data_IF_356922141437
#
_entry.id   IF_356922141437
#
_cell.length_a   1.000
_cell.length_b   1.000
_cell.length_c   1.000
_cell.angle_alpha   90.00
_cell.angle_beta   90.00
_cell.angle_gamma   90.00
#
_symmetry.space_group_name_H-M   'P 1'
#
loop_
_entity.id
_entity.type
_entity.pdbx_description
1 polymer ?
#
# COMPACT_ATOMS: atom_id res chain seq x y z
N UNK A 1 -4.75 17.03 -3.59
CA UNK A 1 -5.18 15.75 -3.99
C UNK A 1 -5.33 14.37 -3.32
N UNK A 2 -6.21 13.75 -3.16
CA UNK A 2 -6.28 12.46 -2.48
C UNK A 2 -6.07 11.37 -3.76
N UNK A 3 -4.80 11.18 -3.77
CA UNK A 3 -4.32 10.41 -4.42
C UNK A 3 -4.43 8.63 -4.16
N UNK A 4 -5.89 8.30 -4.87
CA UNK A 4 -6.28 6.81 -4.36
C UNK A 4 -5.82 5.87 -5.35
N UNK A 5 -5.08 5.23 -4.76
CA UNK A 5 -4.35 3.94 -5.61
C UNK A 5 -5.86 3.18 -5.80
N UNK A 6 -5.74 1.73 -7.02
CA UNK A 6 -6.56 0.90 -7.33
C UNK A 6 -5.23 -0.40 -7.26
N UNK A 7 -5.82 -1.74 -6.50
CA UNK A 7 -5.03 -2.69 -7.01
C UNK A 7 -5.26 -3.00 -8.46
N UNK A 8 -4.52 -3.71 -9.39
CA UNK A 8 -4.79 -4.11 -10.49
C UNK A 8 -4.32 -5.81 -10.04
N UNK A 9 -5.58 -6.58 -10.94
CA UNK A 9 -5.57 -7.88 -11.39
C UNK A 9 -4.39 -8.29 -12.39
N UNK A 10 -3.59 -9.16 -11.64
CA UNK A 10 -2.35 -9.81 -12.45
C UNK A 10 -2.97 -10.54 -13.64
N UNK A 11 -3.82 -11.36 -13.57
CA UNK A 11 -4.09 -12.01 -14.69
C UNK A 11 -4.62 -11.18 -15.65
N UNK A 12 -5.71 -9.93 -15.65
CA UNK A 12 -5.94 -9.69 -16.73
C UNK A 12 -6.19 -8.36 -16.97
N UNK A 13 -5.43 -7.39 -16.32
CA UNK A 13 -5.02 -5.99 -16.52
C UNK A 13 -3.33 -5.81 -17.12
N UNK A 14 -3.66 -4.73 -18.16
CA UNK A 14 -2.42 -5.17 -19.06
C UNK A 14 -1.64 -3.01 -18.67
N UNK A 15 -0.45 -3.14 -18.45
CA UNK A 15 0.25 -2.27 -17.91
C UNK A 15 1.20 -2.16 -19.65
N UNK A 16 0.97 -0.52 -20.14
CA UNK A 16 2.17 0.06 -21.11
C UNK A 16 2.73 1.46 -20.61
N UNK A 17 3.87 0.98 -20.39
CA UNK A 17 4.51 2.06 -20.36
C UNK A 17 5.58 3.01 -21.58
N UNK A 18 5.39 4.35 -21.53
CA UNK A 18 6.20 5.34 -22.17
C UNK A 18 7.56 5.42 -22.94
N UNK A 19 8.33 4.93 -21.54
CA UNK A 19 9.68 5.13 -21.05
C UNK A 19 10.35 3.69 -20.53
N UNK A 20 11.31 3.71 -20.91
CA UNK A 20 11.93 1.94 -20.60
C UNK A 20 11.89 2.30 -18.79
N UNK A 21 11.06 1.72 -18.46
CA UNK A 21 10.81 1.64 -16.82
C UNK A 21 12.34 0.92 -16.45
N UNK A 22 12.29 -0.07 -17.01
CA UNK A 22 13.52 -1.29 -16.56
C UNK A 22 14.14 -1.72 -17.73
N UNK A 23 15.33 -1.50 -17.70
CA UNK A 23 16.10 -2.22 -18.85
C UNK A 23 15.73 -4.07 -19.18
N UNK A 24 15.20 -4.27 -20.69
CA UNK A 24 14.84 -5.28 -20.95
C UNK A 24 13.56 -5.83 -20.91
N UNK A 25 12.27 -5.21 -20.19
CA UNK A 25 11.06 -4.97 -20.11
C UNK A 25 10.16 -5.14 -21.62
N UNK A 26 8.89 -5.43 -21.02
CA UNK A 26 8.51 -4.94 -23.04
C UNK A 26 7.51 -3.80 -22.56
N UNK A 27 7.41 -2.94 -23.66
CA UNK A 27 6.73 -1.60 -23.58
C UNK A 27 5.17 -1.90 -22.67
N UNK A 28 4.43 -3.42 -23.31
CA UNK A 28 3.48 -3.44 -23.01
C UNK A 28 3.06 -5.38 -22.33
N UNK A 29 2.38 -5.27 -21.54
CA UNK A 29 2.51 -6.63 -20.79
C UNK A 29 1.22 -6.46 -19.14
N UNK A 30 1.39 -8.01 -19.61
CA UNK A 30 -0.06 -8.24 -18.61
C UNK A 30 0.73 -7.83 -17.15
N UNK A 31 -0.18 -7.60 -16.12
CA UNK A 31 0.20 -7.26 -15.03
C UNK A 31 1.30 -8.32 -14.02
N UNK A 32 0.49 -9.39 -15.02
CA UNK A 32 1.54 -10.88 -13.57
C UNK A 32 3.06 -11.33 -14.42
N UNK A 33 3.38 -10.86 -15.61
CA UNK A 33 4.56 -10.66 -16.70
C UNK A 33 5.00 -9.48 -15.91
N UNK A 34 4.47 -8.03 -15.36
CA UNK A 34 5.43 -7.60 -14.75
C UNK A 34 6.17 -7.68 -13.11
N UNK A 35 5.06 -8.52 -12.61
CA UNK A 35 5.24 -9.05 -11.01
C UNK A 35 6.52 -9.91 -11.26
N UNK A 36 6.30 -10.90 -12.26
CA UNK A 36 7.16 -11.90 -12.30
C UNK A 36 8.47 -11.33 -12.43
N UNK A 37 8.81 -10.23 -13.27
CA UNK A 37 10.12 -9.37 -13.90
C UNK A 37 10.86 -8.68 -12.46
N UNK A 38 9.51 -7.77 -11.50
CA UNK A 38 9.90 -6.96 -10.67
C UNK A 38 10.27 -8.05 -9.71
N UNK A 39 10.14 -9.57 -9.12
CA UNK A 39 10.53 -10.71 -8.32
C UNK A 39 12.38 -10.68 -8.79
N UNK A 40 12.17 -11.36 -10.14
CA UNK A 40 13.42 -11.40 -10.58
C UNK A 40 14.61 -10.26 -10.46
N UNK A 41 14.05 -8.85 -10.55
CA UNK A 41 15.07 -7.64 -10.19
C UNK A 41 15.64 -7.75 -8.62
N UNK A 42 14.06 -8.01 -8.09
CA UNK A 42 15.04 -8.22 -6.42
C UNK A 42 15.45 -8.92 -6.06
N UNK A 43 15.37 -10.06 -6.70
CA UNK A 43 16.01 -11.15 -6.36
C UNK A 43 17.72 -11.39 -6.98
N UNK A 44 17.94 -10.65 -7.67
CA UNK A 44 19.05 -10.88 -8.52
C UNK A 44 20.09 -9.27 -8.10
N UNK A 45 19.28 -7.77 -7.95
CA UNK A 45 19.68 -7.15 -7.61
C UNK A 45 18.98 -6.40 -6.68
N UNK A 46 19.15 -6.21 -5.15
CA UNK A 46 18.66 -5.45 -4.08
C UNK A 46 19.78 -4.30 -3.98
N UNK A 47 19.31 -3.88 -5.00
CA UNK A 47 20.38 -1.90 -5.46
C UNK A 47 19.58 -1.09 -5.58
N UNK A 48 19.56 0.03 -5.68
CA UNK A 48 19.07 1.61 -5.50
C UNK A 48 17.65 1.44 -6.36
N UNK A 49 17.59 1.08 -7.76
CA UNK A 49 16.40 1.11 -8.39
C UNK A 49 14.66 0.47 -7.90
N UNK A 50 15.71 -0.21 -6.87
CA UNK A 50 13.82 -0.72 -6.27
C UNK A 50 13.00 0.32 -6.02
N UNK A 51 14.16 1.43 -5.51
CA UNK A 51 13.73 2.82 -4.55
C UNK A 51 12.19 3.49 -5.16
N UNK A 52 12.56 3.51 -6.13
CA UNK A 52 11.35 4.54 -6.91
C UNK A 52 9.92 3.69 -7.38
N UNK A 53 9.60 2.45 -7.56
CA UNK A 53 8.82 1.73 -7.61
C UNK A 53 7.30 1.53 -6.53
N UNK A 54 8.61 1.54 -5.13
CA UNK A 54 8.36 1.37 -4.10
C UNK A 54 7.80 3.01 -2.83
N UNK A 55 8.12 4.03 -3.88
CA UNK A 55 8.13 4.94 -3.58
C UNK A 55 6.98 5.77 -4.39
N UNK A 56 7.44 6.92 -5.06
CA UNK A 56 6.36 7.85 -6.16
C UNK A 56 5.91 6.91 -7.41
N UNK A 57 6.25 5.53 -7.52
CA UNK A 57 5.51 4.89 -8.58
C UNK A 57 6.00 5.20 -9.95
N UNK A 58 5.35 4.71 -10.93
CA UNK A 58 5.93 4.75 -12.36
C UNK A 58 5.09 4.73 -13.33
N UNK A 59 5.35 5.80 -14.24
CA UNK A 59 4.45 6.21 -15.03
C UNK A 59 3.71 5.51 -15.92
N UNK A 60 2.62 5.31 -16.33
CA UNK A 60 1.88 4.05 -17.33
C UNK A 60 1.02 4.31 -17.36
N UNK A 61 0.32 3.70 -18.48
CA UNK A 61 -1.38 3.47 -18.62
C UNK A 61 -1.46 2.19 -18.89
N UNK A 62 -2.60 2.02 -18.05
CA UNK A 62 -3.49 0.60 -18.07
C UNK A 62 -4.69 0.19 -18.92
N UNK A 63 -4.84 -0.94 -19.38
CA UNK A 63 -6.15 -1.14 -19.69
C UNK A 63 -6.75 -2.36 -18.84
N UNK A 64 -7.68 -1.92 -18.01
CA UNK A 64 -8.58 -3.16 -17.57
C UNK A 64 -9.45 -3.52 -18.49
N UNK A 65 -9.91 -5.09 -18.36
CA UNK A 65 -10.95 -5.36 -18.91
C UNK A 65 -12.33 -4.96 -18.85
N UNK A 66 -12.73 -4.31 -20.10
CA UNK A 66 -14.28 -3.49 -20.28
C UNK A 66 -14.28 -2.33 -20.12
N UNK A 67 -12.73 -1.67 -19.80
CA UNK A 67 -12.28 -0.27 -19.73
C UNK A 67 -11.31 0.61 -20.80
N UNK A 68 -11.42 1.55 -21.48
CA UNK A 68 -10.56 2.39 -21.87
C UNK A 68 -8.83 2.19 -21.02
N UNK A 69 -8.31 2.55 -22.08
CA UNK A 69 -6.59 3.03 -21.85
C UNK A 69 -6.53 4.63 -20.62
N UNK A 70 -6.61 4.16 -19.06
CA UNK A 70 -6.47 5.05 -18.75
C UNK A 70 -4.40 5.91 -18.29
N UNK A 71 -3.95 6.52 -18.28
CA UNK A 71 -2.75 7.16 -17.66
C UNK A 71 -2.59 7.03 -16.09
N UNK A 72 -1.81 7.03 -15.50
CA UNK A 72 -1.44 6.95 -14.37
C UNK A 72 -0.24 6.55 -13.58
N UNK A 73 -0.09 6.56 -12.45
CA UNK A 73 0.89 5.65 -11.68
C UNK A 73 0.92 4.34 -11.50
N UNK A 74 1.71 3.15 -11.33
CA UNK A 74 1.85 1.95 -10.82
C UNK A 74 3.05 2.19 -9.83
N UNK A 75 2.88 1.80 -8.33
CA UNK A 75 3.69 1.21 -7.42
C UNK A 75 3.56 -0.31 -6.97
N UNK A 76 4.52 -0.79 -6.41
CA UNK A 76 4.26 -2.11 -5.55
C UNK A 76 4.37 -1.80 -4.17
N UNK A 77 3.63 -2.18 -3.30
CA UNK A 77 3.39 -1.85 -2.04
C UNK A 77 3.82 -3.70 -1.22
N UNK A 78 3.94 -3.35 -0.44
CA UNK A 78 4.62 -5.07 1.10
C UNK A 78 3.04 -4.85 2.00
N UNK A 79 2.59 -5.65 2.10
CA UNK A 79 1.51 -5.92 3.30
C UNK A 79 2.09 -6.66 4.15
N UNK A 80 1.45 -6.90 5.30
CA UNK A 80 2.36 -7.63 6.65
C UNK A 80 1.01 -8.10 6.88
N UNK A 81 0.81 -9.32 6.89
CA UNK A 81 0.06 -10.30 7.44
C UNK A 81 0.71 -11.18 8.80
N UNK A 82 0.13 -10.31 9.89
CA UNK A 82 0.48 -11.38 11.20
C UNK A 82 -0.35 -12.38 11.53
N UNK A 83 0.88 -13.40 11.85
CA UNK A 83 0.66 -15.00 12.08
C UNK A 83 -0.76 -14.74 13.28
N UNK A 84 -0.50 -13.95 14.45
CA UNK A 84 -1.40 -13.79 15.07
C UNK A 84 -2.11 -12.63 15.15
N UNK A 85 -3.82 -12.38 15.27
CA UNK A 85 -4.20 -11.79 15.15
C UNK A 85 -3.83 -10.98 16.87
N UNK A 86 -3.07 -9.97 17.07
CA UNK A 86 -3.07 -9.24 18.66
C UNK A 86 -4.47 -8.83 18.25
N UNK A 87 -5.19 -9.31 19.14
CA UNK A 87 -6.73 -8.98 19.94
C UNK A 87 -6.74 -7.52 20.31
N UNK A 88 -6.82 -6.72 19.02
CA UNK A 88 -6.83 -5.15 19.64
C UNK A 88 -8.13 -4.83 20.20
N UNK A 89 -8.83 -5.88 21.03
CA UNK A 89 -9.59 -6.14 22.15
C UNK A 89 -8.64 -5.52 23.40
N UNK A 90 -7.73 -4.40 23.52
CA UNK A 90 -7.92 -3.56 24.40
C UNK A 90 -8.63 -3.37 24.95
N UNK A 91 -9.71 -4.06 25.70
CA UNK A 91 -10.25 -3.77 26.73
C UNK A 91 -10.40 -1.90 27.33
N UNK A 92 -11.66 -1.51 26.68
CA UNK A 92 -12.10 -0.17 27.44
C UNK A 92 -12.91 -1.10 28.14
N UNK A 93 -12.15 -1.46 29.23
CA UNK A 93 -12.59 -1.85 30.88
C UNK A 93 -12.14 -0.18 31.41
N UNK A 94 -13.43 0.79 31.36
CA UNK A 94 -12.99 1.94 32.36
C UNK A 94 -12.42 1.09 33.63
N UNK A 95 -11.30 1.01 33.74
CA UNK A 95 -10.37 0.99 35.05
C UNK A 95 -10.26 1.66 35.41
N UNK A 96 -11.04 2.48 36.37
CA UNK A 96 -11.48 4.15 37.28
C UNK A 96 -10.40 4.70 36.76
N UNK A 97 -10.24 6.34 35.95
CA UNK A 97 -9.54 7.25 35.34
C UNK A 97 -8.69 7.52 36.89
N UNK A 98 -7.37 7.75 36.90
CA UNK A 98 -6.63 8.34 38.00
C UNK A 98 -7.67 9.44 37.93
N UNK A 99 -7.80 10.50 37.28
CA UNK A 99 -8.44 11.57 37.46
C UNK A 99 -9.87 11.75 37.91
N UNK A 100 -10.62 10.42 37.77
CA UNK A 100 -12.23 10.47 38.44
C UNK A 100 -11.80 10.29 40.21
N UNK A 101 -10.95 9.92 40.67
CA UNK A 101 -10.85 10.24 41.85
C UNK A 101 -10.70 12.04 42.66
N UNK A 102 -9.58 12.62 41.39
CA UNK A 102 -10.10 13.78 41.67
C UNK A 102 -10.79 14.95 41.24
N UNK A 103 -12.02 13.99 40.37
CA UNK A 103 -12.77 15.08 39.95
C UNK A 103 -14.22 15.03 41.03
N UNK A 104 -13.72 13.58 41.46
CA UNK A 104 -14.89 13.23 43.12
C UNK A 104 -14.63 14.21 44.18
N UNK A 105 -13.29 14.56 44.71
CA UNK A 105 -12.71 15.42 45.43
C UNK A 105 -13.11 16.88 45.28
N UNK A 106 -13.17 17.06 44.13
CA UNK A 106 -12.99 18.86 43.76
C UNK A 106 -15.14 19.12 43.63
N UNK A 107 -15.54 18.27 44.12
CA UNK A 107 -17.26 17.79 44.20
C UNK A 107 -17.31 17.97 45.37
N UNK A 108 -16.76 17.54 46.24
CA UNK A 108 -16.94 17.37 47.64
C UNK A 108 -16.04 18.43 48.51
N UNK A 109 -15.72 19.24 48.08
CA UNK A 109 -14.93 20.33 48.60
C UNK A 109 -15.72 22.03 48.13
N UNK A 110 -17.04 21.97 47.84
CA UNK A 110 -17.84 22.56 47.54
C UNK A 110 -19.28 22.76 48.80
N UNK A 111 -18.77 22.89 49.64
CA UNK A 111 -19.98 23.58 50.77
C UNK A 111 -18.93 24.69 51.38
#
# INVERSE_FOLDING_TARGET
MNEQWEPLNPDDDVVHFHQEAFENLPRTQIVFQLLKEIKKIWAEYCTSSVSRVFGEGFECCVLIPGQQWRTGKIRVSLEFCPDEIEDRRLDIKQENSPLDDLRQQLKEGKN
#
